data_IF_220926940404
#
_entry.id   IF_220926940404
#
_cell.length_a   1.000
_cell.length_b   1.000
_cell.length_c   1.000
_cell.angle_alpha   90.00
_cell.angle_beta   90.00
_cell.angle_gamma   90.00
#
_symmetry.space_group_name_H-M   'P 1'
#
loop_
_entity.id
_entity.type
_entity.pdbx_description
1 polymer ?
#
# COMPACT_ATOMS: atom_id res chain seq x y z
N UNK A 1 -19.57 -2.35 -30.69
CA UNK A 1 -19.80 -1.69 -29.15
C UNK A 1 -21.24 -2.03 -29.07
N UNK A 2 -22.38 -2.13 -29.75
CA UNK A 2 -23.49 -2.65 -29.08
C UNK A 2 -23.52 -3.74 -28.63
N UNK A 3 -22.50 -4.62 -29.56
CA UNK A 3 -22.32 -6.30 -28.76
C UNK A 3 -21.72 -6.74 -27.73
N UNK A 4 -20.60 -5.39 -27.94
CA UNK A 4 -20.38 -5.59 -26.29
C UNK A 4 -21.18 -5.75 -24.96
N UNK A 5 -21.55 -4.42 -25.34
CA UNK A 5 -22.65 -3.66 -24.30
C UNK A 5 -23.57 -4.42 -23.82
N UNK A 6 -24.35 -5.57 -25.41
CA UNK A 6 -25.01 -6.45 -24.70
C UNK A 6 -24.71 -7.53 -23.95
N UNK A 7 -23.52 -8.29 -24.23
CA UNK A 7 -22.66 -8.88 -23.73
C UNK A 7 -22.50 -8.95 -22.18
N UNK A 8 -22.13 -7.39 -21.82
CA UNK A 8 -21.67 -6.98 -20.64
C UNK A 8 -23.22 -6.94 -19.60
N UNK A 9 -24.48 -6.44 -20.45
CA UNK A 9 -25.66 -6.40 -20.00
C UNK A 9 -25.73 -7.80 -19.40
N UNK A 10 -25.56 -8.88 -20.40
CA UNK A 10 -26.53 -9.75 -20.01
C UNK A 10 -25.59 -11.25 -19.35
N UNK A 11 -24.11 -11.02 -19.66
CA UNK A 11 -23.34 -12.00 -18.83
C UNK A 11 -22.55 -11.10 -18.01
N UNK A 12 -22.42 -9.74 -17.56
CA UNK A 12 -21.45 -9.31 -16.83
C UNK A 12 -19.92 -8.86 -17.11
N UNK A 13 -19.72 -9.76 -18.39
CA UNK A 13 -18.22 -10.17 -18.78
C UNK A 13 -18.46 -9.70 -20.38
N UNK A 14 -17.06 -10.16 -21.43
CA UNK A 14 -16.86 -10.58 -22.44
C UNK A 14 -17.50 -11.96 -22.85
N UNK A 15 -18.24 -12.27 -23.60
CA UNK A 15 -18.96 -13.15 -24.38
C UNK A 15 -18.81 -13.39 -25.59
N UNK A 16 -17.61 -13.49 -26.41
CA UNK A 16 -16.58 -13.82 -28.17
C UNK A 16 -18.33 -14.59 -28.39
N UNK A 17 -18.53 -15.87 -28.18
CA UNK A 17 -20.03 -16.03 -28.88
C UNK A 17 -21.11 -15.58 -28.98
N UNK A 18 -21.60 -15.42 -27.93
CA UNK A 18 -22.53 -14.02 -28.02
C UNK A 18 -22.36 -12.99 -29.16
N UNK A 19 -21.52 -12.46 -28.90
CA UNK A 19 -21.14 -10.98 -29.49
C UNK A 19 -21.21 -11.64 -31.12
N UNK A 20 -20.64 -12.51 -31.77
CA UNK A 20 -20.80 -13.17 -32.83
C UNK A 20 -21.99 -13.13 -33.27
N UNK A 21 -23.00 -13.77 -32.41
CA UNK A 21 -24.09 -14.41 -32.58
C UNK A 21 -25.35 -12.84 -32.97
N UNK A 22 -24.62 -12.10 -32.60
CA UNK A 22 -25.70 -10.96 -32.44
C UNK A 22 -25.19 -9.78 -33.82
N UNK A 23 -23.73 -10.29 -34.31
CA UNK A 23 -23.03 -9.49 -35.56
C UNK A 23 -23.24 -10.16 -37.11
N UNK A 24 -23.12 -11.28 -36.74
CA UNK A 24 -22.97 -12.13 -38.08
C UNK A 24 -21.13 -11.97 -38.49
N UNK A 25 -20.20 -11.10 -37.62
CA UNK A 25 -19.14 -11.42 -37.95
C UNK A 25 -18.31 -12.16 -37.84
N UNK A 26 -16.78 -12.24 -37.74
CA UNK A 26 -15.56 -13.15 -37.42
C UNK A 26 -15.28 -12.74 -35.87
N UNK A 27 -14.58 -13.74 -35.38
CA UNK A 27 -13.70 -13.60 -34.19
C UNK A 27 -13.07 -12.05 -34.51
N UNK A 28 -12.14 -12.45 -35.83
CA UNK A 28 -11.32 -11.59 -35.85
C UNK A 28 -11.36 -10.21 -35.73
N UNK A 29 -12.80 -9.89 -37.01
CA UNK A 29 -13.27 -8.85 -36.75
C UNK A 29 -14.14 -8.29 -35.80
N UNK A 30 -14.21 -8.59 -34.90
CA UNK A 30 -14.89 -8.44 -33.22
C UNK A 30 -13.51 -8.07 -32.67
N UNK A 31 -12.70 -8.53 -32.19
CA UNK A 31 -11.13 -8.42 -31.81
C UNK A 31 -10.78 -7.16 -32.72
N UNK A 32 -10.75 -6.99 -33.98
CA UNK A 32 -10.13 -6.06 -34.16
C UNK A 32 -11.05 -4.44 -33.98
N UNK A 33 -12.47 -4.73 -34.23
CA UNK A 33 -13.13 -3.76 -33.87
C UNK A 33 -13.19 -3.39 -32.34
N UNK A 34 -12.98 -4.17 -31.08
CA UNK A 34 -12.69 -3.39 -30.31
C UNK A 34 -11.45 -3.92 -29.42
N UNK A 35 -10.62 -3.35 -30.28
CA UNK A 35 -9.39 -3.22 -29.75
C UNK A 35 -8.89 -2.13 -29.05
N UNK A 36 -8.05 -2.42 -27.99
CA UNK A 36 -8.03 -1.02 -27.02
C UNK A 36 -9.20 -0.98 -25.88
N UNK A 37 -10.25 -1.65 -26.10
CA UNK A 37 -11.29 -2.12 -25.40
C UNK A 37 -11.81 -3.08 -24.76
N UNK A 38 -10.91 -4.40 -25.30
CA UNK A 38 -11.03 -5.72 -24.42
C UNK A 38 -9.58 -6.40 -24.77
N UNK A 39 -9.03 -6.51 -23.51
CA UNK A 39 -7.74 -7.31 -23.38
C UNK A 39 -7.89 -8.51 -23.20
N UNK A 40 -7.06 -9.94 -23.76
CA UNK A 40 -6.97 -11.52 -23.18
C UNK A 40 -5.86 -11.62 -22.41
N UNK A 41 -6.88 -11.93 -21.07
CA UNK A 41 -6.25 -12.17 -20.08
C UNK A 41 -6.44 -13.92 -19.60
N UNK A 42 -5.09 -14.06 -19.80
CA UNK A 42 -4.09 -15.48 -19.90
C UNK A 42 -4.68 -16.83 -18.16
N UNK A 43 -4.85 -15.25 -17.26
CA UNK A 43 -4.79 -15.86 -15.97
C UNK A 43 -6.53 -16.74 -15.62
N UNK A 44 -7.35 -16.11 -16.56
CA UNK A 44 -9.26 -16.81 -16.47
C UNK A 44 -8.88 -16.81 -17.96
N UNK A 45 -8.12 -16.96 -18.52
CA UNK A 45 -8.66 -17.55 -20.00
C UNK A 45 -9.50 -17.25 -20.71
N UNK A 46 -9.97 -15.37 -20.69
CA UNK A 46 -10.95 -14.66 -21.32
C UNK A 46 -10.14 -13.84 -21.86
N UNK A 47 -11.37 -12.96 -22.66
CA UNK A 47 -11.25 -11.38 -22.85
C UNK A 47 -11.98 -10.53 -21.28
N UNK A 48 -11.31 -9.63 -21.14
CA UNK A 48 -11.91 -8.31 -20.24
C UNK A 48 -12.18 -7.57 -20.53
N UNK A 49 -13.01 -6.61 -20.28
CA UNK A 49 -12.56 -4.57 -20.24
C UNK A 49 -11.82 -4.33 -19.96
N UNK A 50 -10.97 -3.23 -20.63
CA UNK A 50 -9.89 -2.00 -20.37
C UNK A 50 -10.24 -1.59 -19.21
N UNK A 51 -11.06 -1.35 -18.81
CA UNK A 51 -11.58 -0.54 -17.21
C UNK A 51 -11.49 -1.72 -15.85
N UNK A 52 -11.86 -3.27 -16.34
CA UNK A 52 -11.12 -4.36 -15.70
C UNK A 52 -9.97 -4.69 -15.54
N UNK A 53 -9.30 -4.88 -16.58
CA UNK A 53 -8.06 -5.45 -17.08
C UNK A 53 -7.18 -4.40 -16.18
N UNK A 54 -7.43 -3.62 -17.13
CA UNK A 54 -6.13 -2.07 -16.20
C UNK A 54 -6.39 -1.64 -15.06
N UNK A 55 -6.38 -2.38 -13.99
CA UNK A 55 -7.40 -1.91 -13.01
C UNK A 55 -6.57 -3.10 -11.49
N UNK A 56 -6.76 -2.51 -10.47
CA UNK A 56 -6.18 -2.95 -8.91
C UNK A 56 -4.46 -2.64 -9.32
N UNK A 57 -3.89 -3.47 -8.68
CA UNK A 57 -2.28 -4.03 -8.93
C UNK A 57 -2.07 -4.41 -10.36
N UNK A 58 -1.75 -3.67 -10.98
CA UNK A 58 -1.40 -3.64 -12.41
C UNK A 58 -0.15 -4.00 -12.70
N UNK A 59 0.88 -3.81 -11.98
CA UNK A 59 2.32 -4.33 -11.49
C UNK A 59 2.09 -5.49 -11.20
N UNK A 60 1.19 -6.15 -10.49
CA UNK A 60 1.37 -7.80 -9.88
C UNK A 60 0.80 -8.75 -11.32
N UNK A 61 -0.46 -8.21 -11.77
CA UNK A 61 -0.96 -9.02 -12.86
C UNK A 61 -0.23 -8.51 -13.88
N UNK A 62 1.04 -7.84 -14.16
CA UNK A 62 1.85 -7.89 -15.41
C UNK A 62 3.06 -8.58 -14.87
N UNK A 63 3.59 -8.87 -13.78
CA UNK A 63 4.45 -9.95 -13.20
C UNK A 63 3.80 -11.33 -13.66
N UNK A 64 2.37 -11.58 -13.17
CA UNK A 64 1.73 -12.93 -13.38
C UNK A 64 1.38 -13.67 -14.76
N UNK A 65 1.67 -12.55 -15.88
CA UNK A 65 1.14 -12.69 -17.08
C UNK A 65 2.48 -12.87 -17.69
N UNK A 66 3.30 -12.25 -17.46
CA UNK A 66 5.01 -12.39 -17.99
C UNK A 66 5.40 -13.97 -17.42
N UNK A 67 5.02 -14.33 -16.13
CA UNK A 67 5.60 -15.59 -15.55
C UNK A 67 4.33 -16.73 -16.75
N UNK A 68 3.02 -16.55 -16.63
CA UNK A 68 2.50 -17.10 -17.42
C UNK A 68 3.00 -17.58 -19.09
N UNK A 69 3.41 -16.51 -19.80
CA UNK A 69 4.50 -16.21 -20.70
C UNK A 69 5.76 -17.34 -20.76
N UNK A 70 6.29 -17.33 -19.78
CA UNK A 70 7.69 -18.12 -19.69
C UNK A 70 7.28 -19.42 -19.74
N UNK A 71 6.07 -19.96 -18.87
CA UNK A 71 5.58 -21.53 -18.64
C UNK A 71 5.50 -21.74 -20.21
N UNK A 72 4.29 -21.22 -20.64
CA UNK A 72 3.17 -21.55 -21.62
C UNK A 72 3.66 -21.20 -23.40
N UNK A 73 4.90 -20.25 -23.25
CA UNK A 73 5.29 -19.43 -24.77
C UNK A 73 4.35 -18.14 -24.93
N UNK A 74 5.09 -17.92 -25.99
CA UNK A 74 4.66 -16.51 -26.33
C UNK A 74 2.91 -16.69 -26.91
N UNK A 75 2.59 -15.60 -26.64
CA UNK A 75 1.05 -15.48 -27.35
C UNK A 75 0.86 -14.02 -27.28
N UNK A 76 0.80 -13.38 -29.31
CA UNK A 76 0.41 -12.11 -29.54
C UNK A 76 -0.78 -11.01 -28.33
N UNK A 77 -2.02 -12.15 -28.42
CA UNK A 77 -2.58 -11.62 -27.36
C UNK A 77 -2.22 -11.25 -26.43
N UNK A 78 -1.68 -11.77 -25.37
CA UNK A 78 -0.59 -11.64 -24.14
C UNK A 78 0.14 -10.94 -24.40
N UNK A 79 0.85 -10.55 -25.16
CA UNK A 79 1.81 -9.38 -25.39
C UNK A 79 1.21 -8.12 -25.57
N UNK A 80 0.21 -7.84 -26.39
CA UNK A 80 -0.98 -6.38 -26.29
C UNK A 80 -0.98 -6.29 -25.39
N UNK A 81 -1.30 -7.30 -24.24
CA UNK A 81 -2.09 -7.59 -22.83
C UNK A 81 -1.28 -6.84 -21.94
N UNK A 82 -0.30 -7.27 -22.30
CA UNK A 82 0.79 -7.07 -20.83
C UNK A 82 1.66 -5.82 -21.73
N UNK A 83 1.64 -4.96 -22.85
CA UNK A 83 1.98 -4.09 -23.01
C UNK A 83 0.53 -2.86 -22.25
N UNK A 84 -0.53 -3.11 -22.70
CA UNK A 84 -1.48 -2.46 -22.13
C UNK A 84 -1.06 -1.93 -20.52
N UNK A 85 -0.77 -3.24 -20.17
CA UNK A 85 -0.73 -3.26 -18.36
C UNK A 85 0.69 -2.39 -18.25
N UNK A 86 1.58 -2.06 -19.00
CA UNK A 86 2.93 -1.42 -18.06
C UNK A 86 2.63 -0.39 -18.95
N UNK A 87 1.72 -0.17 -19.84
CA UNK A 87 1.61 1.64 -20.05
C UNK A 87 0.87 2.42 -19.25
N UNK A 88 -0.41 1.67 -18.35
CA UNK A 88 -0.93 1.55 -17.37
C UNK A 88 -0.02 1.95 -15.89
N UNK A 89 0.78 1.11 -16.10
CA UNK A 89 1.90 1.48 -14.31
C UNK A 89 1.68 2.96 -14.06
N UNK A 90 1.62 3.66 -12.89
CA UNK A 90 1.94 4.42 -12.20
C UNK A 90 2.99 5.00 -12.33
N UNK A 91 3.38 6.62 -12.44
CA UNK A 91 4.73 6.97 -12.61
C UNK A 91 5.49 6.67 -11.48
N UNK A 92 6.79 6.45 -11.46
CA UNK A 92 7.47 5.63 -10.58
C UNK A 92 7.62 7.26 -9.12
N UNK A 93 7.22 7.53 -7.82
CA UNK A 93 7.32 8.05 -6.87
C UNK A 93 9.33 7.88 -7.03
N UNK A 94 10.22 8.70 -6.99
CA UNK A 94 11.65 9.13 -6.41
C UNK A 94 11.66 8.77 -4.88
N UNK A 95 12.88 8.37 -4.74
CA UNK A 95 13.74 8.42 -3.51
C UNK A 95 13.12 10.20 -3.00
N UNK A 96 13.59 10.78 -3.23
CA UNK A 96 13.55 12.26 -3.13
C UNK A 96 12.16 12.80 -2.82
N UNK A 97 11.25 12.14 -3.06
CA UNK A 97 9.52 12.59 -3.51
C UNK A 97 9.25 11.60 -2.03
N UNK A 98 10.00 10.80 -1.12
CA UNK A 98 9.59 10.12 -0.24
C UNK A 98 9.76 10.45 0.75
N UNK A 99 8.79 10.45 2.10
CA UNK A 99 9.39 10.47 3.11
C UNK A 99 9.51 9.71 4.09
N UNK A 100 10.71 9.07 5.01
CA UNK A 100 11.10 8.05 5.16
C UNK A 100 11.08 8.35 6.97
N UNK A 101 9.75 7.56 7.59
CA UNK A 101 9.58 7.69 8.90
C UNK A 101 9.94 6.11 9.57
N UNK A 102 11.24 6.48 10.89
CA UNK A 102 11.82 5.61 11.57
C UNK A 102 10.23 4.57 12.24
N UNK A 103 10.58 3.42 12.14
CA UNK A 103 9.17 2.65 12.54
C UNK A 103 8.29 1.94 11.43
N UNK A 104 8.14 2.80 10.17
CA UNK A 104 7.07 1.89 9.36
C UNK A 104 7.33 0.31 8.50
N UNK A 105 6.24 -0.08 9.09
CA UNK A 105 6.24 -1.47 8.92
C UNK A 105 6.53 -1.81 7.36
N UNK A 106 6.64 -1.18 6.57
CA UNK A 106 7.22 -1.73 5.46
C UNK A 106 8.87 -1.63 4.66
N UNK A 107 9.05 -1.04 5.53
CA UNK A 107 10.66 -0.96 5.69
C UNK A 107 11.28 -2.12 6.30
N UNK A 108 12.33 -2.97 5.32
CA UNK A 108 12.35 -4.18 6.14
C UNK A 108 13.81 -3.85 7.57
N UNK A 109 13.15 -4.27 8.74
CA UNK A 109 14.03 -4.38 9.85
C UNK A 109 15.74 -4.57 9.88
N UNK A 110 16.07 -4.60 8.39
CA UNK A 110 17.50 -5.08 8.70
C UNK A 110 17.68 -3.66 8.02
N UNK A 111 17.19 -2.69 8.00
CA UNK A 111 17.58 -1.65 7.31
C UNK A 111 17.81 -0.55 8.68
N UNK A 112 16.64 -0.52 9.58
CA UNK A 112 16.72 -0.19 11.06
C UNK A 112 17.85 -1.08 12.04
N UNK A 113 17.98 -1.86 11.77
CA UNK A 113 19.28 -2.85 12.28
C UNK A 113 20.55 -2.19 12.00
N UNK A 114 20.99 -2.43 10.57
CA UNK A 114 22.17 -1.28 9.68
C UNK A 114 22.41 -0.23 10.79
N UNK A 115 21.34 0.87 10.62
CA UNK A 115 21.67 2.03 10.87
C UNK A 115 21.70 2.46 12.73
N UNK A 116 20.87 1.17 13.35
CA UNK A 116 21.48 1.36 14.77
C UNK A 116 22.49 0.53 14.98
N UNK A 117 23.05 -0.14 14.57
CA UNK A 117 24.07 -0.59 14.74
C UNK A 117 25.42 0.12 14.11
N UNK A 118 25.83 0.97 13.38
CA UNK A 118 26.17 1.99 13.17
C UNK A 118 25.87 3.42 14.43
N UNK A 119 24.85 4.08 14.83
CA UNK A 119 24.58 5.24 15.91
C UNK A 119 24.94 4.23 17.25
N UNK A 120 24.46 3.04 17.60
CA UNK A 120 25.06 2.69 18.64
C UNK A 120 26.65 1.83 18.95
N UNK A 121 27.27 1.53 17.85
CA UNK A 121 28.59 1.19 17.58
C UNK A 121 28.27 -0.23 18.45
N UNK A 122 27.86 -1.09 17.94
CA UNK A 122 27.50 -2.49 18.34
C UNK A 122 26.50 -3.42 17.83
N UNK A 123 26.58 -4.07 17.32
CA UNK A 123 25.69 -5.21 16.59
C UNK A 123 23.89 -5.11 17.75
N UNK A 124 23.09 -4.35 16.61
CA UNK A 124 21.58 -4.17 16.78
C UNK A 124 20.65 -5.32 15.86
N UNK A 125 20.04 -6.06 16.43
CA UNK A 125 18.83 -7.06 15.66
C UNK A 125 17.68 -6.61 16.14
N UNK A 126 17.26 -6.14 15.10
CA UNK A 126 15.57 -5.75 15.24
C UNK A 126 14.75 -6.75 14.50
N UNK A 127 13.81 -7.47 14.86
CA UNK A 127 12.65 -8.21 14.33
C UNK A 127 11.12 -7.23 14.61
N UNK A 128 10.67 -8.03 13.31
CA UNK A 128 8.89 -7.35 14.27
C UNK A 128 8.07 -8.37 13.70
N UNK A 129 7.07 -8.54 14.45
CA UNK A 129 6.15 -9.43 14.54
C UNK A 129 4.62 -9.15 14.13
N UNK A 130 4.62 -9.59 12.97
CA UNK A 130 3.01 -8.65 11.98
C UNK A 130 1.77 -9.68 13.62
N UNK A 131 1.49 -10.60 13.98
CA UNK A 131 1.03 -10.93 14.85
C UNK A 131 0.58 -10.52 15.97
N UNK A 132 1.31 -9.91 16.44
CA UNK A 132 1.62 -8.70 17.92
C UNK A 132 1.74 -7.31 17.44
N UNK A 133 1.90 -7.00 16.36
CA UNK A 133 2.52 -5.82 16.27
C UNK A 133 3.29 -4.78 16.89
N UNK A 134 4.25 -5.94 16.99
CA UNK A 134 5.80 -5.46 17.88
C UNK A 134 6.59 -5.79 17.41
N UNK A 135 7.81 -4.37 17.40
CA UNK A 135 9.17 -5.25 17.25
C UNK A 135 9.92 -5.50 18.46
N UNK A 136 10.62 -6.25 18.57
CA UNK A 136 11.88 -7.15 18.97
C UNK A 136 13.10 -6.43 18.89
N UNK A 137 13.98 -6.20 19.91
CA UNK A 137 15.30 -5.43 19.63
C UNK A 137 16.26 -6.53 20.80
N UNK A 138 17.23 -6.38 20.28
CA UNK A 138 18.49 -7.29 20.81
C UNK A 138 19.58 -6.64 20.55
N UNK A 139 20.62 -6.43 21.50
CA UNK A 139 21.77 -6.19 20.86
C UNK A 139 22.53 -6.97 21.77
N UNK A 140 24.09 -7.25 20.62
CA UNK A 140 25.17 -8.03 21.42
C UNK A 140 25.78 -8.08 22.66
N UNK A 141 26.14 -6.79 22.63
CA UNK A 141 26.75 -6.16 23.96
C UNK A 141 26.30 -4.43 23.95
N UNK A 142 25.89 -3.90 25.54
CA UNK A 142 25.47 -2.98 25.77
C UNK A 142 26.77 -1.66 26.03
N UNK A 143 27.17 -0.88 25.55
CA UNK A 143 28.01 -0.08 25.66
C UNK A 143 27.38 1.45 26.22
N UNK A 144 28.76 2.48 26.15
CA UNK A 144 28.23 3.59 26.96
C UNK A 144 27.80 4.57 26.45
N UNK A 145 27.44 4.38 25.29
CA UNK A 145 26.58 5.38 24.04
C UNK A 145 24.99 4.28 24.74
N UNK A 146 24.74 3.05 24.83
CA UNK A 146 23.59 2.65 25.16
C UNK A 146 23.45 3.21 26.58
N UNK A 147 24.47 3.10 27.17
CA UNK A 147 23.63 2.98 28.79
C UNK A 147 23.97 4.66 29.88
N UNK A 148 24.92 5.68 28.45
CA UNK A 148 24.92 7.27 29.05
C UNK A 148 24.25 8.05 28.16
N UNK A 149 24.55 7.94 26.90
CA UNK A 149 24.74 8.68 25.64
C UNK A 149 23.04 9.03 25.79
N UNK A 150 22.73 7.67 24.91
CA UNK A 150 21.42 7.59 24.65
C UNK A 150 19.90 6.82 26.07
N UNK A 151 20.70 7.34 26.69
CA UNK A 151 20.11 6.77 28.28
C UNK A 151 19.31 8.23 29.09
N UNK A 152 18.00 7.92 29.62
CA UNK A 152 17.34 9.00 30.11
C UNK A 152 17.54 8.35 32.03
N UNK A 153 17.43 9.18 33.10
CA UNK A 153 18.02 8.66 34.29
C UNK A 153 16.10 9.37 34.81
N UNK A 154 15.62 8.24 35.32
CA UNK A 154 14.44 8.95 35.95
C UNK A 154 14.31 8.52 37.50
N UNK A 155 13.48 9.21 37.91
CA UNK A 155 13.75 8.81 39.81
C UNK A 155 13.12 7.12 40.03
N UNK A 156 11.64 6.61 39.49
CA UNK A 156 11.61 5.34 39.78
C UNK A 156 12.32 4.36 38.24
N UNK A 157 12.47 4.87 37.10
CA UNK A 157 13.19 4.09 36.32
C UNK A 157 13.82 5.01 35.36
N UNK A 158 14.72 4.39 35.02
CA UNK A 158 15.97 4.68 33.95
C UNK A 158 15.48 4.04 32.61
N UNK A 159 15.81 4.31 31.71
CA UNK A 159 15.18 4.16 30.24
C UNK A 159 16.91 4.39 29.60
N UNK A 160 17.49 2.99 29.42
CA UNK A 160 18.49 2.55 28.00
C UNK A 160 18.32 3.15 26.97
N UNK A 161 19.56 3.54 25.72
CA UNK A 161 19.12 3.28 24.50
C UNK A 161 18.58 1.88 23.57
N UNK A 162 18.23 1.19 24.74
CA UNK A 162 17.29 -0.11 23.88
C UNK A 162 15.85 0.57 24.08
N UNK A 163 15.72 0.65 25.20
CA UNK A 163 14.19 0.96 25.81
C UNK A 163 13.19 2.18 24.80
N UNK A 164 14.66 2.99 24.91
CA UNK A 164 14.57 4.81 23.92
C UNK A 164 14.41 4.22 21.93
N UNK A 165 14.96 3.09 21.52
CA UNK A 165 14.74 2.25 20.42
C UNK A 165 13.46 2.09 19.93
N UNK A 166 12.94 1.14 20.88
CA UNK A 166 11.41 0.31 21.57
C UNK A 166 10.30 1.44 21.05
N UNK A 167 10.27 2.42 21.97
CA UNK A 167 9.60 4.05 21.88
C UNK A 167 9.67 4.50 20.22
N UNK A 168 11.43 4.90 19.93
CA UNK A 168 11.00 5.08 18.75
C UNK A 168 10.35 4.49 16.99
N UNK A 169 10.73 3.00 17.39
CA UNK A 169 10.17 2.07 16.30
C UNK A 169 8.85 2.19 16.19
N UNK A 170 8.28 2.15 17.98
CA UNK A 170 6.48 2.00 18.16
C UNK A 170 5.80 3.70 17.78
N UNK A 171 6.83 4.88 17.83
CA UNK A 171 6.33 6.16 18.07
C UNK A 171 5.64 6.35 18.92
N UNK A 172 5.89 5.97 20.15
CA UNK A 172 5.53 6.32 21.68
C UNK A 172 6.69 6.88 22.51
N UNK A 173 6.63 7.17 23.20
CA UNK A 173 7.03 8.40 24.36
C UNK A 173 7.10 7.22 26.09
N UNK A 174 8.10 7.19 26.67
CA UNK A 174 8.07 7.01 28.09
C UNK A 174 7.51 7.57 28.50
N UNK A 175 6.40 6.63 29.55
CA UNK A 175 5.95 7.68 30.74
C UNK A 175 6.36 7.69 32.00
N UNK A 176 7.19 8.66 32.72
CA UNK A 176 7.93 8.94 33.56
C UNK A 176 7.33 9.59 34.62
N UNK A 177 7.73 9.34 36.19
CA UNK A 177 7.19 9.93 37.24
C UNK A 177 8.24 10.27 38.08
N UNK A 178 8.04 10.78 38.71
CA UNK A 178 9.23 11.33 39.80
C UNK A 178 8.32 11.89 41.47
N UNK A 179 9.10 11.63 42.25
CA UNK A 179 8.34 12.10 43.75
C UNK A 179 8.94 13.73 43.72
N UNK A 180 7.92 14.01 44.78
CA UNK A 180 7.75 15.77 45.19
C UNK A 180 7.63 15.66 46.87
N UNK A 181 7.72 14.46 47.23
CA UNK A 181 7.29 14.75 48.83
C UNK A 181 6.62 13.14 49.42
N UNK A 182 6.32 13.10 50.29
CA UNK A 182 5.39 12.60 51.04
C UNK A 182 4.69 12.66 51.67
N UNK A 183 3.43 11.79 51.63
CA UNK A 183 2.05 11.81 52.17
C UNK A 183 2.43 11.50 53.39
N UNK A 184 0.68 11.86 54.26
CA UNK A 184 0.61 11.36 56.19
C UNK A 184 0.86 10.29 56.17
N UNK A 185 0.94 9.40 55.09
CA UNK A 185 1.18 8.21 55.45
C UNK A 185 2.65 7.44 55.07
N UNK A 186 3.06 8.38 54.66
CA UNK A 186 4.82 8.18 54.03
C UNK A 186 4.77 7.80 52.92
N UNK A 187 4.01 7.65 51.90
CA UNK A 187 3.90 7.23 50.59
C UNK A 187 4.27 8.52 50.13
N UNK A 188 5.21 7.85 48.81
CA UNK A 188 5.37 9.22 47.76
C UNK A 188 4.31 9.71 47.26
N UNK A 189 4.13 11.23 47.19
CA UNK A 189 3.20 11.75 46.33
C UNK A 189 4.14 11.73 44.87
N UNK A 190 3.52 10.72 43.72
CA UNK A 190 3.70 10.78 42.58
C UNK A 190 3.45 12.12 41.41
N UNK A 191 4.11 12.46 40.65
CA UNK A 191 3.81 13.36 39.81
C UNK A 191 4.87 13.44 38.48
N UNK A 192 3.78 13.33 37.18
CA UNK A 192 4.61 13.44 36.16
C UNK A 192 5.96 14.11 35.66
N UNK A 193 6.99 13.80 35.53
CA UNK A 193 8.56 13.83 35.32
C UNK A 193 8.08 14.51 34.03
N UNK A 194 8.06 15.83 33.84
CA UNK A 194 7.85 16.57 32.43
C UNK A 194 9.26 16.58 31.88
N UNK A 195 10.49 16.71 32.76
CA UNK A 195 11.33 17.23 32.26
C UNK A 195 12.42 16.08 31.49
N UNK A 196 12.16 14.67 32.77
CA UNK A 196 12.83 13.31 31.80
C UNK A 196 11.61 12.92 30.94
N UNK A 197 10.87 13.10 30.82
CA UNK A 197 9.86 13.11 29.36
C UNK A 197 10.29 13.66 28.39
N UNK A 198 10.27 14.80 28.41
CA UNK A 198 11.07 15.65 27.25
C UNK A 198 12.72 15.78 26.63
N UNK A 199 13.51 14.95 27.71
CA UNK A 199 15.00 14.30 27.41
C UNK A 199 14.82 13.03 26.76
N UNK A 200 13.52 12.31 27.06
CA UNK A 200 13.27 11.23 26.45
C UNK A 200 12.89 11.23 25.08
N UNK A 201 12.03 12.25 24.89
CA UNK A 201 11.75 12.75 23.39
C UNK A 201 12.68 13.22 22.74
N UNK A 202 13.50 14.19 23.56
CA UNK A 202 14.44 14.67 22.52
C UNK A 202 15.60 13.32 21.91
N UNK A 203 15.98 12.45 22.94
CA UNK A 203 16.85 11.34 22.23
C UNK A 203 16.12 10.47 21.49
N UNK A 204 14.62 10.11 21.26
CA UNK A 204 13.65 9.45 20.38
C UNK A 204 13.98 10.54 19.08
N UNK A 205 14.02 11.81 19.23
CA UNK A 205 13.42 12.24 17.69
C UNK A 205 15.22 12.42 17.43
N UNK A 206 16.30 12.52 18.14
CA UNK A 206 17.14 12.13 17.33
C UNK A 206 17.95 10.65 16.87
N UNK A 207 16.97 9.94 17.22
CA UNK A 207 17.27 8.22 16.63
C UNK A 207 16.62 8.77 15.08
N UNK A 208 15.20 9.36 14.78
CA UNK A 208 14.23 9.54 13.89
C UNK A 208 15.06 10.28 13.24
N UNK A 209 15.70 11.40 13.28
CA UNK A 209 16.07 12.30 12.52
C UNK A 209 17.59 11.79 11.61
N UNK A 210 18.44 11.19 12.53
CA UNK A 210 19.15 10.65 12.30
C UNK A 210 19.25 9.21 11.63
N UNK A 211 18.08 8.83 11.64
CA UNK A 211 17.59 8.05 10.29
C UNK A 211 17.43 8.46 9.27
N UNK A 212 16.79 9.39 8.48
CA UNK A 212 16.72 10.05 7.69
C UNK A 212 18.05 10.87 6.96
N UNK A 213 18.91 11.39 7.54
CA UNK A 213 19.79 11.59 7.22
C UNK A 213 20.98 10.35 6.55
N UNK A 214 20.80 9.20 7.50
CA UNK A 214 22.06 8.07 7.54
C UNK A 214 21.22 7.69 5.75
N UNK A 215 20.15 7.44 5.68
CA UNK A 215 19.56 6.82 4.43
C UNK A 215 19.75 7.86 3.12
N UNK A 216 20.03 9.05 3.28
CA UNK A 216 20.80 10.08 2.50
C UNK A 216 21.99 10.03 2.20
N UNK A 217 22.81 9.21 2.82
CA UNK A 217 24.38 8.51 3.00
C UNK A 217 24.36 7.54 2.26
N UNK A 218 23.47 7.18 1.86
CA UNK A 218 23.39 5.31 1.66
C UNK A 218 23.73 5.26 0.03
N UNK A 219 23.96 4.61 -0.40
CA UNK A 219 24.78 4.68 -1.81
C UNK A 219 23.36 4.18 -2.96
N UNK A 220 23.11 4.82 -4.34
CA UNK A 220 21.97 4.78 -4.81
C UNK A 220 21.13 3.68 -5.23
N UNK A 221 22.05 2.77 -5.46
CA UNK A 221 21.46 1.27 -5.39
C UNK A 221 20.87 0.28 -4.13
N UNK A 222 21.23 1.39 -3.29
CA UNK A 222 20.37 0.96 -1.68
C UNK A 222 18.74 1.77 -1.82
N UNK A 223 19.18 2.97 -2.29
CA UNK A 223 17.99 4.07 -2.47
C UNK A 223 16.67 3.45 -3.40
N UNK A 224 17.14 2.83 -5.14
CA UNK A 224 16.25 2.27 -5.69
C UNK A 224 16.24 1.02 -5.10
N UNK A 225 16.55 0.62 -4.65
CA UNK A 225 15.95 -0.75 -4.24
C UNK A 225 14.95 -0.91 -3.09
N UNK A 226 15.19 0.57 -2.06
CA UNK A 226 14.10 0.87 -1.29
C UNK A 226 12.50 1.88 -2.03
N UNK A 227 13.09 2.31 -3.03
CA UNK A 227 12.20 3.15 -3.49
C UNK A 227 11.37 2.12 -4.50
N UNK A 228 11.86 0.95 -4.82
CA UNK A 228 11.33 0.09 -5.86
C UNK A 228 10.36 -0.63 -4.80
N UNK A 229 10.79 -0.92 -3.35
CA UNK A 229 9.51 -2.21 -2.40
C UNK A 229 8.44 -0.66 -2.21
N UNK A 230 8.80 0.50 -2.37
CA UNK A 230 7.55 0.95 -1.82
C UNK A 230 6.62 1.39 -3.21
N UNK A 231 7.27 1.61 -4.46
CA UNK A 231 6.26 1.60 -5.48
C UNK A 231 5.74 0.07 -5.52
N UNK A 232 6.47 -0.94 -5.45
CA UNK A 232 5.82 -1.87 -5.82
C UNK A 232 4.79 -2.36 -4.89
N UNK A 233 4.61 -1.78 -3.27
CA UNK A 233 3.64 -1.95 -2.46
C UNK A 233 2.40 -1.12 -2.09
N UNK A 234 3.03 0.54 -2.93
CA UNK A 234 2.13 1.28 -2.48
C UNK A 234 1.43 2.73 -3.69
N UNK A 235 2.47 2.27 -4.87
CA UNK A 235 2.53 2.87 -5.61
C UNK A 235 1.99 2.20 -6.96
N UNK A 236 1.18 0.77 -7.18
CA UNK A 236 1.44 -0.27 -7.95
C UNK A 236 -0.44 -0.34 -8.18
N UNK A 237 -0.70 0.66 -7.88
CA UNK A 237 -2.20 0.45 -8.17
C UNK A 237 -3.28 1.06 -9.23
N UNK A 238 -3.99 0.89 -10.11
CA UNK A 238 -4.85 1.76 -10.81
C UNK A 238 -6.31 1.25 -10.28
N UNK A 239 -6.88 2.66 -10.07
CA UNK A 239 -8.07 2.94 -9.64
C UNK A 239 -9.55 2.71 -10.95
N UNK A 240 -9.81 1.45 -10.67
CA UNK A 240 -10.69 1.11 -11.75
C UNK A 240 -12.07 1.76 -11.60
N UNK A 241 -12.30 1.98 -13.56
CA UNK A 241 -13.13 2.77 -13.97
C UNK A 241 -14.53 2.05 -14.02
N UNK A 242 -15.51 2.92 -13.91
CA UNK A 242 -16.93 1.76 -13.72
C UNK A 242 -17.78 3.07 -14.44
N UNK A 243 -17.83 2.82 -16.08
CA UNK A 243 -18.74 2.82 -16.93
C UNK A 243 -19.77 2.30 -17.11
N UNK A 244 -20.99 2.92 -16.12
CA UNK A 244 -22.10 1.95 -16.52
C UNK A 244 -22.88 2.50 -17.88
N UNK A 245 -22.65 3.41 -18.50
CA UNK A 245 -23.44 4.06 -19.64
C UNK A 245 -24.29 3.04 -20.84
N UNK A 246 -23.24 1.91 -20.80
CA UNK A 246 -24.14 0.64 -21.76
C UNK A 246 -24.78 -0.48 -21.00
N UNK A 247 -25.43 0.36 -19.49
CA UNK A 247 -26.27 -0.49 -19.20
C UNK A 247 -27.88 0.25 -19.11
N UNK A 248 -28.59 -1.16 -19.66
CA UNK A 248 -30.09 -0.70 -20.00
C UNK A 248 -30.68 -1.12 -18.67
N UNK A 249 -32.24 -1.03 -18.44
CA UNK A 249 -33.36 -1.28 -17.21
C UNK A 249 -34.20 -1.14 -18.05
N UNK A 250 -34.66 -2.36 -18.99
CA UNK A 250 -36.34 -2.16 -19.75
C UNK A 250 -37.12 -2.72 -18.71
N UNK A 251 -36.87 -3.17 -17.21
CA UNK A 251 -38.32 -3.36 -16.33
C UNK A 251 -38.15 -2.21 -15.42
N UNK A 252 -37.57 -1.31 -15.68
CA UNK A 252 -37.91 -0.21 -14.86
C UNK A 252 -39.12 0.90 -15.46
N UNK A 253 -40.09 1.02 -14.67
CA UNK A 253 -41.13 2.35 -14.99
C UNK A 253 -40.35 3.24 -14.47
N UNK A 254 -39.90 4.01 -15.65
CA UNK A 254 -39.31 5.84 -15.39
C UNK A 254 -40.75 6.24 -15.12
N UNK A 255 -41.87 6.16 -15.71
CA UNK A 255 -42.90 7.09 -15.53
C UNK A 255 -43.73 7.06 -14.23
N UNK A 256 -43.67 5.89 -13.61
CA UNK A 256 -44.12 5.96 -12.12
C UNK A 256 -42.77 6.21 -11.14
N UNK A 257 -41.77 6.25 -11.52
CA UNK A 257 -41.08 7.10 -10.58
C UNK A 257 -41.46 8.33 -10.85
N UNK A 258 -41.19 9.37 -12.14
CA UNK A 258 -41.17 10.40 -12.44
C UNK A 258 -42.30 11.09 -11.56
N UNK A 259 -43.67 10.40 -11.85
CA UNK A 259 -45.22 10.64 -10.89
C UNK A 259 -44.97 10.37 -9.36
N UNK A 260 -43.79 9.63 -8.71
CA UNK A 260 -44.19 9.41 -7.67
C UNK A 260 -42.62 10.29 -6.71
N UNK A 261 -41.75 10.34 -7.46
CA UNK A 261 -40.45 10.68 -6.80
C UNK A 261 -39.68 11.78 -7.93
N UNK A 262 -40.46 12.45 -8.93
CA UNK A 262 -39.98 13.37 -9.54
C UNK A 262 -38.34 13.09 -10.60
N UNK A 263 -38.01 11.48 -10.57
CA UNK A 263 -37.53 11.02 -11.51
C UNK A 263 -37.45 10.79 -12.81
N UNK A 264 -36.76 11.67 -14.09
CA UNK A 264 -37.38 11.73 -15.43
C UNK A 264 -35.83 11.37 -16.05
N UNK A 265 -34.92 10.25 -15.38
CA UNK A 265 -33.83 9.81 -15.92
C UNK A 265 -33.19 9.18 -15.12
N UNK A 266 -32.53 7.89 -15.03
CA UNK A 266 -31.40 7.37 -14.28
C UNK A 266 -29.59 8.46 -14.59
N UNK A 267 -29.27 8.77 -13.75
CA UNK A 267 -28.44 9.60 -14.06
C UNK A 267 -27.06 8.53 -13.82
N UNK A 268 -26.06 8.99 -14.75
CA UNK A 268 -24.67 7.99 -15.38
C UNK A 268 -24.11 8.08 -13.60
N UNK A 269 -23.84 8.36 -13.08
CA UNK A 269 -23.61 8.02 -11.27
C UNK A 269 -23.91 6.97 -11.00
N UNK A 270 -25.54 7.12 -10.92
CA UNK A 270 -26.33 6.01 -10.57
C UNK A 270 -26.39 4.30 -11.78
N UNK A 271 -25.86 4.72 -12.88
CA UNK A 271 -25.57 3.38 -13.79
C UNK A 271 -24.40 2.94 -13.29
N UNK A 272 -23.52 3.56 -12.91
CA UNK A 272 -21.96 3.45 -12.62
C UNK A 272 -22.17 2.35 -11.68
N UNK A 273 -22.59 3.21 -9.81
CA UNK A 273 -22.90 2.80 -9.22
C UNK A 273 -23.13 1.22 -9.41
N UNK A 274 -24.32 0.95 -10.32
CA UNK A 274 -24.98 -0.61 -10.56
C UNK A 274 -23.94 -0.89 -11.25
N UNK A 275 -22.89 -0.66 -11.98
CA UNK A 275 -21.80 -1.64 -12.80
C UNK A 275 -21.05 -1.64 -11.86
N UNK A 276 -20.39 -1.20 -10.72
CA UNK A 276 -19.43 -1.84 -10.00
C UNK A 276 -20.21 -2.55 -8.94
N UNK A 277 -21.36 -2.71 -8.37
CA UNK A 277 -21.78 -3.96 -7.57
C UNK A 277 -22.30 -5.25 -8.87
N UNK A 278 -22.09 -5.06 -9.70
CA UNK A 278 -22.30 -6.41 -10.47
C UNK A 278 -20.49 -7.33 -11.06
#
# INVERSE_FOLDING_TARGET
EEALSASLNKYGGVNLDYMRGLTDGTEEELLTALSGRIYYNPLVQNYEIADRFIAGNVIEKAERIERWMQENGEDERVKVSLAALKEAEPQKITFEELDFNFGERWIPTGVYAAYMSKLYDTDINIAYSESLDEYSVKCGHKNMKIWKEFAVQGYYRSYDGMNLLKHALHNTCPDMMKSIGKDENGNDIKVRDAEGIQLANSKIDEIRTGFSEWLEEQPQSFKDTLTGMYNRKFNCFVRPKYDGSHQTFPDLDLKALSSRYGVKSIYPSQKDCVWMLK
#
